data_IF_783772963625
#
_entry.id   IF_783772963625
#
_cell.length_a   1.000
_cell.length_b   1.000
_cell.length_c   1.000
_cell.angle_alpha   90.00
_cell.angle_beta   90.00
_cell.angle_gamma   90.00
#
_symmetry.space_group_name_H-M   'P 1'
#
loop_
_entity.id
_entity.type
_entity.pdbx_description
1 polymer ?
#
# COMPACT_ATOMS: atom_id res chain seq x y z
N UNK A 1 10.29 14.95 2.20
CA UNK A 1 9.87 14.95 3.66
C UNK A 1 10.09 13.42 4.65
N UNK A 2 11.49 13.65 5.32
CA UNK A 2 11.92 12.19 6.03
C UNK A 2 10.42 11.61 7.12
N UNK A 3 9.98 10.19 6.17
CA UNK A 3 8.99 9.69 7.26
C UNK A 3 10.43 8.87 7.98
N UNK A 4 10.66 9.48 9.40
CA UNK A 4 11.29 8.94 10.28
C UNK A 4 10.50 7.31 10.52
N UNK A 5 11.15 6.34 10.24
CA UNK A 5 10.80 5.24 10.84
C UNK A 5 11.10 4.79 12.33
N UNK A 6 9.57 5.21 12.92
CA UNK A 6 9.88 4.96 14.55
C UNK A 6 10.20 3.62 14.88
N UNK A 7 11.14 3.22 15.25
CA UNK A 7 11.62 2.07 16.24
C UNK A 7 10.69 1.78 16.77
N UNK A 8 9.38 0.96 16.48
CA UNK A 8 8.10 0.01 16.96
C UNK A 8 8.39 -1.17 17.68
N UNK A 9 9.48 -1.76 18.35
CA UNK A 9 9.90 -3.10 18.79
C UNK A 9 10.42 -2.81 20.10
N UNK A 10 9.65 -2.36 21.50
CA UNK A 10 9.85 -2.19 22.42
C UNK A 10 8.69 -3.90 23.15
N UNK A 11 10.07 -4.43 22.78
CA UNK A 11 9.57 -6.32 23.13
C UNK A 11 8.48 -5.76 24.28
N UNK A 12 7.23 -6.03 24.66
CA UNK A 12 7.01 -6.11 25.99
C UNK A 12 7.15 -7.19 26.70
N UNK A 13 7.31 -7.37 28.04
CA UNK A 13 7.99 -8.82 28.52
C UNK A 13 6.38 -9.84 28.04
N UNK A 14 7.47 -10.65 27.39
CA UNK A 14 6.83 -12.50 27.11
C UNK A 14 6.09 -12.75 28.49
N UNK A 15 4.89 -12.16 28.81
CA UNK A 15 4.43 -12.61 30.03
C UNK A 15 3.77 -14.17 29.66
N UNK A 16 4.32 -14.87 29.26
CA UNK A 16 3.77 -16.03 28.83
C UNK A 16 3.35 -16.86 29.88
N UNK A 17 1.83 -16.34 30.69
CA UNK A 17 1.33 -17.26 31.13
C UNK A 17 1.15 -18.86 30.87
N UNK A 18 1.59 -19.60 31.76
CA UNK A 18 1.69 -20.98 31.47
C UNK A 18 0.25 -21.97 31.89
N UNK A 19 -0.33 -21.56 30.75
CA UNK A 19 -1.92 -21.61 30.89
C UNK A 19 -2.02 -23.19 30.74
N UNK A 20 -0.98 -24.37 30.79
CA UNK A 20 -1.32 -25.23 31.56
C UNK A 20 -0.97 -25.73 32.87
N UNK A 21 -0.38 -25.08 33.78
CA UNK A 21 -0.63 -24.62 34.67
C UNK A 21 -1.85 -24.15 35.30
N UNK A 22 -2.14 -23.23 34.87
CA UNK A 22 -3.63 -22.19 35.00
C UNK A 22 -4.94 -23.29 34.87
N UNK A 23 -5.07 -24.26 33.65
CA UNK A 23 -5.68 -24.97 33.24
C UNK A 23 -5.82 -26.21 34.34
N UNK A 24 -4.84 -26.50 34.84
CA UNK A 24 -4.47 -27.43 35.68
C UNK A 24 -5.20 -26.86 37.43
N UNK A 25 -4.51 -25.83 37.67
CA UNK A 25 -5.20 -25.13 39.19
C UNK A 25 -6.72 -25.11 39.12
N UNK A 26 -7.81 -24.59 38.12
CA UNK A 26 -8.81 -25.07 37.13
C UNK A 26 -9.38 -25.85 37.73
N UNK A 27 -8.89 -27.03 37.50
CA UNK A 27 -9.36 -28.47 37.07
C UNK A 27 -9.45 -28.80 38.52
N UNK A 28 -8.41 -29.12 39.77
CA UNK A 28 -7.82 -29.21 40.98
C UNK A 28 -8.61 -28.59 41.83
N UNK A 29 -9.08 -27.43 41.46
CA UNK A 29 -10.03 -26.61 42.43
C UNK A 29 -11.42 -27.11 41.78
N UNK A 30 -11.73 -27.48 40.84
CA UNK A 30 -13.04 -27.84 40.96
C UNK A 30 -13.24 -29.23 41.36
N UNK A 31 -12.13 -30.42 40.83
CA UNK A 31 -12.40 -31.35 41.84
C UNK A 31 -12.57 -31.14 43.16
N UNK A 32 -11.77 -30.64 43.90
CA UNK A 32 -11.27 -30.36 45.18
C UNK A 32 -13.21 -30.01 45.55
N UNK A 33 -13.51 -29.04 45.09
CA UNK A 33 -14.69 -27.97 45.38
C UNK A 33 -16.18 -29.30 44.93
N UNK A 34 -15.69 -30.61 44.26
CA UNK A 34 -16.76 -31.50 43.96
C UNK A 34 -16.78 -32.43 45.26
N UNK A 35 -15.54 -32.77 45.44
CA UNK A 35 -15.31 -34.11 46.38
C UNK A 35 -15.34 -32.92 48.23
N UNK A 36 -15.48 -31.51 47.99
CA UNK A 36 -15.86 -31.29 49.68
C UNK A 36 -17.09 -31.02 49.87
N UNK A 37 -18.60 -30.53 48.39
CA UNK A 37 -19.37 -30.99 48.62
C UNK A 37 -20.30 -32.05 48.72
N UNK A 38 -19.32 -33.14 48.46
CA UNK A 38 -19.95 -34.70 48.27
C UNK A 38 -19.83 -35.21 49.80
N UNK A 39 -18.84 -35.00 50.45
CA UNK A 39 -18.59 -34.59 51.78
C UNK A 39 -19.56 -33.91 52.69
N UNK A 40 -19.69 -33.09 52.53
CA UNK A 40 -20.65 -32.25 53.28
C UNK A 40 -22.04 -32.69 53.12
N UNK A 41 -22.50 -33.96 52.19
CA UNK A 41 -24.05 -33.90 51.96
C UNK A 41 -23.91 -35.53 52.18
N UNK A 42 -22.76 -36.36 52.64
CA UNK A 42 -22.63 -37.70 53.46
C UNK A 42 -23.03 -37.44 54.61
N UNK A 43 -22.13 -35.99 55.63
CA UNK A 43 -21.90 -35.93 56.42
C UNK A 43 -23.69 -35.40 57.13
N UNK A 44 -24.18 -34.55 56.28
CA UNK A 44 -25.45 -34.06 56.70
C UNK A 44 -26.87 -35.43 56.41
N UNK A 45 -26.29 -36.33 55.20
CA UNK A 45 -27.16 -37.33 55.75
C UNK A 45 -26.85 -38.51 57.10
N UNK A 46 -26.00 -38.40 57.56
CA UNK A 46 -25.42 -39.11 58.53
C UNK A 46 -25.19 -38.64 60.10
N UNK A 47 -26.36 -37.86 60.18
CA UNK A 47 -26.07 -36.89 61.06
C UNK A 47 -24.89 -36.67 62.33
N UNK A 48 -23.67 -36.27 61.68
CA UNK A 48 -22.10 -36.48 61.94
C UNK A 48 -22.08 -34.94 62.58
N UNK A 49 -20.96 -34.97 63.28
CA UNK A 49 -20.52 -33.81 63.83
C UNK A 49 -20.44 -31.79 63.34
N UNK A 50 -21.00 -31.15 63.90
CA UNK A 50 -20.88 -30.07 62.97
C UNK A 50 -19.61 -29.37 62.57
N UNK A 51 -18.55 -29.90 63.42
CA UNK A 51 -17.08 -29.23 63.22
C UNK A 51 -16.73 -29.31 62.22
N UNK A 52 -16.73 -30.82 61.15
CA UNK A 52 -16.24 -30.91 60.01
C UNK A 52 -16.92 -30.02 59.42
N UNK A 53 -18.22 -29.69 59.22
CA UNK A 53 -18.48 -28.87 57.90
C UNK A 53 -17.92 -27.63 58.08
N UNK A 54 -17.52 -26.79 58.98
CA UNK A 54 -16.82 -25.46 59.02
C UNK A 54 -15.12 -25.65 58.35
N UNK A 55 -14.94 -26.64 58.29
CA UNK A 55 -13.61 -27.34 57.87
C UNK A 55 -13.98 -26.95 56.05
N UNK A 56 -14.80 -27.80 55.93
CA UNK A 56 -14.95 -28.08 55.09
C UNK A 56 -15.44 -27.28 54.03
N UNK A 57 -16.38 -26.39 54.84
CA UNK A 57 -16.57 -24.82 54.41
C UNK A 57 -15.70 -23.88 54.03
N UNK A 58 -14.54 -23.85 54.98
CA UNK A 58 -13.28 -23.06 54.99
C UNK A 58 -12.50 -23.14 53.58
N UNK A 59 -12.36 -24.92 53.40
CA UNK A 59 -11.84 -25.60 51.89
C UNK A 59 -12.68 -24.91 50.66
N UNK A 60 -13.79 -25.02 50.74
CA UNK A 60 -14.54 -24.55 49.79
C UNK A 60 -14.47 -23.15 49.09
N UNK A 61 -14.41 -22.33 50.59
CA UNK A 61 -14.03 -20.74 50.36
C UNK A 61 -12.76 -20.86 49.87
N UNK A 62 -11.87 -21.51 50.31
CA UNK A 62 -10.31 -20.83 49.81
C UNK A 62 -10.39 -21.55 48.05
N UNK A 63 -11.01 -22.52 47.83
CA UNK A 63 -11.14 -22.79 46.43
C UNK A 63 -11.51 -21.80 45.26
N UNK A 64 -12.92 -21.25 45.99
CA UNK A 64 -13.32 -20.22 45.59
C UNK A 64 -12.41 -18.76 45.14
N UNK A 65 -11.83 -18.46 46.50
CA UNK A 65 -10.44 -17.77 46.08
C UNK A 65 -9.39 -17.66 45.50
N UNK A 66 -9.03 -19.01 44.53
CA UNK A 66 -8.33 -19.41 43.99
C UNK A 66 -8.81 -19.57 42.47
N UNK A 67 -10.17 -19.91 42.51
CA UNK A 67 -10.55 -19.72 41.20
C UNK A 67 -10.91 -18.20 40.92
N UNK A 68 -11.15 -17.15 41.69
CA UNK A 68 -11.04 -15.95 41.64
C UNK A 68 -9.97 -15.13 40.47
N UNK A 69 -8.54 -15.66 41.90
CA UNK A 69 -7.54 -15.54 41.48
C UNK A 69 -7.49 -15.87 39.89
N UNK A 70 -7.39 -16.96 39.57
CA UNK A 70 -7.19 -17.60 38.24
C UNK A 70 -7.80 -16.93 37.08
N UNK A 71 -9.20 -16.70 37.46
CA UNK A 71 -10.42 -16.39 36.40
C UNK A 71 -9.23 -14.73 36.37
N UNK A 72 -8.99 -13.95 37.64
CA UNK A 72 -8.53 -12.24 36.93
C UNK A 72 -7.26 -12.67 36.67
N UNK A 73 -6.28 -13.31 36.13
CA UNK A 73 -5.04 -13.67 35.65
C UNK A 73 -5.74 -13.86 34.08
N UNK A 74 -6.61 -14.99 33.73
CA UNK A 74 -7.30 -14.91 32.50
C UNK A 74 -7.29 -13.83 32.10
N UNK A 75 -8.21 -13.34 32.12
CA UNK A 75 -9.18 -12.08 32.07
C UNK A 75 -7.89 -10.66 31.48
N UNK A 76 -6.91 -10.56 32.36
CA UNK A 76 -5.61 -9.70 32.31
C UNK A 76 -4.62 -10.24 30.95
N UNK A 77 -4.86 -11.36 30.62
CA UNK A 77 -3.98 -12.16 29.83
C UNK A 77 -4.61 -11.83 28.30
N UNK A 78 -6.03 -11.62 28.61
CA UNK A 78 -6.91 -11.74 27.51
C UNK A 78 -7.08 -10.81 26.82
N UNK A 79 -7.06 -9.73 27.82
CA UNK A 79 -6.72 -7.99 27.60
C UNK A 79 -5.54 -7.51 26.40
N UNK A 80 -4.55 -8.24 27.77
CA UNK A 80 -2.94 -8.21 26.63
C UNK A 80 -2.57 -8.94 25.41
N UNK A 81 -3.39 -9.75 24.87
CA UNK A 81 -3.09 -10.24 23.49
C UNK A 81 -4.00 -9.79 23.06
N UNK A 82 -5.47 -9.18 23.23
CA UNK A 82 -6.31 -8.35 22.13
C UNK A 82 -5.61 -6.77 21.85
N UNK A 83 -4.64 -6.40 23.16
CA UNK A 83 -4.34 -5.11 22.85
C UNK A 83 -2.82 -5.83 21.92
N UNK A 84 -2.22 -6.11 22.29
CA UNK A 84 -1.19 -6.37 21.27
C UNK A 84 -1.68 -6.76 19.43
N UNK A 85 -2.74 -7.96 19.51
CA UNK A 85 -3.54 -7.91 18.53
C UNK A 85 -4.02 -6.79 17.67
N UNK A 86 -4.57 -5.80 18.58
CA UNK A 86 -4.96 -4.80 17.56
C UNK A 86 -3.90 -3.23 17.80
N UNK A 87 -2.87 -3.48 17.61
CA UNK A 87 -1.82 -2.89 17.78
C UNK A 87 -1.17 -3.60 16.57
N UNK A 88 -0.73 -4.53 16.21
CA UNK A 88 -0.66 -5.40 14.73
C UNK A 88 -1.62 -4.83 14.06
N UNK A 89 -2.90 -5.25 13.91
CA UNK A 89 -3.68 -5.13 13.02
C UNK A 89 -4.07 -3.42 12.48
N UNK A 90 -3.30 -2.56 13.55
CA UNK A 90 -3.62 -1.12 13.18
C UNK A 90 -2.39 -0.88 12.27
N UNK A 91 -1.14 -1.63 12.62
CA UNK A 91 -0.33 -1.43 11.27
C UNK A 91 -0.29 -1.92 9.59
N UNK A 92 -0.85 -2.93 9.67
CA UNK A 92 -1.17 -3.62 9.10
C UNK A 92 -2.29 -2.66 8.12
N UNK A 93 -3.18 -2.29 8.72
CA UNK A 93 -4.21 -1.14 8.05
C UNK A 93 -3.88 0.15 7.43
N UNK A 94 -3.05 0.47 8.31
CA UNK A 94 -2.35 2.03 8.03
C UNK A 94 -1.22 1.78 6.39
N UNK A 95 -0.57 0.33 6.80
CA UNK A 95 -0.09 0.06 5.40
C UNK A 95 -0.71 0.06 3.91
N UNK A 96 -1.98 -0.95 4.62
CA UNK A 96 -2.89 -1.07 3.34
C UNK A 96 -3.50 0.36 2.98
N UNK A 97 -3.75 1.32 4.21
CA UNK A 97 -4.17 3.24 3.33
C UNK A 97 -3.40 3.57 2.11
N UNK A 98 -1.91 3.49 2.47
CA UNK A 98 -0.89 3.58 1.95
C UNK A 98 -0.75 2.92 0.64
N UNK A 99 -0.90 1.74 0.71
CA UNK A 99 -0.72 1.04 -0.62
C UNK A 99 -2.03 0.89 -1.47
N UNK A 100 -3.01 1.42 -0.91
CA UNK A 100 -4.13 1.77 -1.63
C UNK A 100 -4.06 3.47 -2.39
N UNK A 101 -3.69 4.58 -1.56
CA UNK A 101 -2.99 5.71 -2.39
C UNK A 101 -2.06 5.57 -3.42
N UNK A 102 -1.05 5.17 -3.00
CA UNK A 102 -0.02 4.30 -4.20
C UNK A 102 -0.71 3.84 -5.76
N UNK A 103 -1.41 3.02 -5.26
CA UNK A 103 -2.41 1.99 -6.53
C UNK A 103 -3.23 3.06 -7.54
N UNK A 104 -3.97 4.19 -6.36
CA UNK A 104 -4.73 5.16 -7.27
C UNK A 104 -3.76 6.41 -7.88
N UNK A 105 -2.36 6.25 -7.57
CA UNK A 105 -1.48 7.27 -8.10
C UNK A 105 -0.99 6.53 -9.38
N UNK A 106 -0.54 5.26 -8.96
CA UNK A 106 0.14 4.68 -10.30
C UNK A 106 -1.10 4.20 -11.16
N UNK A 107 -2.33 4.08 -10.69
CA UNK A 107 -3.54 4.11 -12.10
C UNK A 107 -3.63 5.43 -12.42
N UNK A 108 -4.09 6.49 -11.92
CA UNK A 108 -3.74 7.86 -12.51
C UNK A 108 -2.59 8.33 -13.92
N UNK A 109 -1.51 8.09 -13.18
CA UNK A 109 -0.67 7.92 -14.30
C UNK A 109 0.12 6.69 -15.93
N UNK A 110 -0.90 5.72 -15.23
CA UNK A 110 -1.22 4.63 -16.42
C UNK A 110 -2.21 5.33 -17.31
N UNK A 111 -2.85 6.11 -16.55
CA UNK A 111 -4.08 6.37 -17.74
C UNK A 111 -3.93 7.99 -18.27
N UNK A 112 -3.33 8.56 -17.93
CA UNK A 112 -2.28 9.60 -18.66
C UNK A 112 -1.47 9.28 -19.43
N UNK A 113 -0.70 8.12 -19.41
CA UNK A 113 0.38 7.76 -20.33
C UNK A 113 -0.63 7.17 -21.65
N UNK A 114 -1.30 6.37 -21.22
CA UNK A 114 -2.39 6.07 -22.52
C UNK A 114 -3.13 6.85 -23.13
N UNK A 115 -3.70 8.14 -22.13
CA UNK A 115 -4.26 9.12 -23.09
C UNK A 115 -3.33 10.08 -24.15
N UNK A 116 -1.55 10.36 -23.93
CA UNK A 116 -0.73 10.37 -24.33
C UNK A 116 -0.44 9.51 -25.51
N UNK A 117 -0.31 8.01 -25.29
CA UNK A 117 -0.38 7.26 -26.51
C UNK A 117 -1.13 7.11 -27.51
N UNK A 118 -2.62 7.05 -27.10
CA UNK A 118 -3.66 7.32 -27.85
C UNK A 118 -4.16 8.34 -28.68
N UNK A 119 -3.11 9.66 -28.53
CA UNK A 119 -3.30 10.62 -29.30
C UNK A 119 -2.49 10.29 -30.30
N UNK A 120 -3.52 10.17 -31.34
CA UNK A 120 -3.64 9.95 -32.79
C UNK A 120 -3.47 11.33 -33.47
N UNK A 121 -1.91 11.56 -33.52
CA UNK A 121 -1.56 12.22 -34.58
C UNK A 121 -1.59 12.20 -35.89
N UNK A 122 -1.82 13.28 -36.69
CA UNK A 122 -1.95 12.96 -38.59
C UNK A 122 -0.73 12.11 -38.86
N UNK A 123 0.24 12.43 -37.81
CA UNK A 123 1.62 11.93 -37.90
C UNK A 123 1.19 9.88 -37.73
N UNK A 124 1.93 9.23 -38.22
CA UNK A 124 2.99 9.09 -39.94
C UNK A 124 2.12 9.17 -41.22
N UNK A 125 1.05 9.29 -41.21
CA UNK A 125 0.51 9.37 -42.60
C UNK A 125 0.36 10.40 -43.54
N UNK A 126 1.38 11.40 -42.76
CA UNK A 126 1.93 12.84 -44.02
C UNK A 126 3.44 11.86 -45.17
N UNK A 127 2.34 12.20 -46.46
CA UNK A 127 3.03 12.10 -47.94
C UNK A 127 4.42 13.12 -47.84
N UNK A 128 5.34 12.29 -47.24
CA UNK A 128 6.90 13.61 -47.69
C UNK A 128 7.73 13.49 -49.04
N UNK A 129 7.98 14.34 -49.55
CA UNK A 129 9.05 14.65 -50.81
C UNK A 129 10.07 13.57 -50.88
N UNK A 130 9.95 12.30 -51.33
CA UNK A 130 11.29 11.43 -51.40
C UNK A 130 12.41 11.80 -50.71
N UNK A 131 13.13 11.16 -50.14
CA UNK A 131 14.25 11.36 -49.63
C UNK A 131 15.64 11.22 -50.79
N UNK A 132 15.67 10.83 -52.01
CA UNK A 132 16.23 11.21 -52.88
C UNK A 132 16.23 12.67 -53.61
N UNK A 133 14.60 13.10 -53.74
CA UNK A 133 14.67 14.49 -53.90
C UNK A 133 15.21 15.73 -53.01
N UNK A 134 14.71 15.50 -51.77
CA UNK A 134 15.63 16.02 -50.53
C UNK A 134 16.75 16.37 -50.70
N UNK A 135 17.54 15.20 -50.89
CA UNK A 135 19.20 15.64 -50.77
C UNK A 135 19.73 16.01 -52.15
N UNK A 136 19.09 15.85 -53.48
CA UNK A 136 19.48 16.68 -54.89
C UNK A 136 18.94 18.41 -54.28
N UNK A 137 17.74 18.53 -54.27
CA UNK A 137 16.92 20.12 -54.71
C UNK A 137 17.50 20.71 -52.95
N UNK A 138 17.40 20.00 -52.19
CA UNK A 138 17.09 21.59 -51.02
C UNK A 138 18.45 22.05 -50.56
N UNK A 139 18.27 22.84 -49.94
CA UNK A 139 19.59 24.05 -49.76
C UNK A 139 20.04 23.83 -48.59
N UNK A 140 21.69 23.87 -48.77
CA UNK A 140 22.70 23.53 -47.70
C UNK A 140 22.36 24.28 -46.58
N UNK A 141 21.27 25.05 -45.89
CA UNK A 141 21.52 25.88 -45.11
C UNK A 141 20.17 24.83 -44.23
N UNK A 142 19.04 24.28 -45.11
CA UNK A 142 18.27 23.09 -44.77
C UNK A 142 18.82 22.01 -43.83
N UNK A 143 19.95 21.17 -45.27
CA UNK A 143 20.48 19.55 -44.91
C UNK A 143 21.31 19.80 -44.03
N UNK A 144 21.83 20.61 -43.46
CA UNK A 144 23.07 20.85 -42.20
C UNK A 144 22.37 21.65 -41.19
N UNK A 145 21.40 22.04 -41.00
CA UNK A 145 20.60 21.81 -39.88
C UNK A 145 19.90 20.78 -38.59
N UNK A 146 20.49 21.30 -37.03
CA UNK A 146 20.11 20.01 -36.60
C UNK A 146 19.12 20.24 -35.85
N UNK A 147 17.62 19.93 -35.50
CA UNK A 147 16.71 20.23 -35.50
C UNK A 147 15.89 19.45 -33.99
N UNK A 148 16.42 17.76 -34.48
CA UNK A 148 16.13 17.03 -33.26
C UNK A 148 17.84 16.25 -32.99
N UNK A 149 18.18 15.39 -31.65
CA UNK A 149 18.89 14.71 -31.33
C UNK A 149 18.69 13.06 -32.22
N UNK A 150 17.40 12.82 -31.96
CA UNK A 150 17.28 11.79 -33.14
C UNK A 150 17.28 11.87 -34.80
N UNK A 151 18.38 11.03 -35.28
CA UNK A 151 18.60 11.40 -36.83
C UNK A 151 17.62 11.16 -37.96
N UNK A 152 16.43 9.83 -37.27
CA UNK A 152 15.33 9.95 -37.83
C UNK A 152 14.19 10.79 -38.05
N UNK A 153 13.61 11.57 -36.34
CA UNK A 153 13.11 12.92 -36.47
C UNK A 153 13.37 13.87 -37.20
N UNK A 154 14.92 13.71 -37.52
CA UNK A 154 15.39 15.18 -37.93
C UNK A 154 15.47 15.34 -39.66
N UNK A 155 16.05 14.26 -40.03
CA UNK A 155 15.58 13.39 -41.34
C UNK A 155 14.29 13.79 -41.81
N UNK A 156 13.62 13.59 -40.97
CA UNK A 156 11.97 13.83 -41.39
C UNK A 156 11.31 15.61 -41.15
N UNK A 157 11.95 15.97 -39.81
CA UNK A 157 11.26 17.23 -39.85
C UNK A 157 12.45 18.49 -41.28
N UNK A 158 13.57 18.09 -41.34
CA UNK A 158 14.47 18.56 -42.41
C UNK A 158 13.61 18.54 -43.90
N UNK A 159 13.07 17.26 -44.01
CA UNK A 159 12.10 17.24 -44.99
C UNK A 159 11.04 17.96 -45.04
N UNK A 160 10.28 18.00 -44.12
CA UNK A 160 9.09 18.82 -43.75
C UNK A 160 9.25 20.50 -43.78
N UNK A 161 10.58 20.82 -43.30
CA UNK A 161 11.06 22.16 -43.54
C UNK A 161 11.36 22.78 -45.45
N UNK A 162 11.87 21.61 -45.48
CA UNK A 162 12.19 21.70 -47.00
C UNK A 162 10.56 21.85 -47.81
N UNK A 163 9.70 21.68 -47.67
CA UNK A 163 8.03 21.33 -48.56
C UNK A 163 7.72 22.70 -48.18
N UNK A 164 7.65 23.09 -46.89
CA UNK A 164 7.35 24.43 -46.55
C UNK A 164 8.07 25.13 -47.35
N UNK A 165 9.56 25.47 -47.29
CA UNK A 165 10.19 26.28 -48.12
C UNK A 165 9.76 26.14 -49.43
N UNK A 166 9.36 24.93 -50.08
CA UNK A 166 9.00 25.29 -51.22
C UNK A 166 7.86 26.06 -51.65
N UNK A 167 6.82 25.71 -50.75
CA UNK A 167 5.28 26.17 -50.97
C UNK A 167 5.92 27.49 -50.52
N UNK A 168 6.70 28.58 -49.80
CA UNK A 168 6.91 29.53 -49.61
C UNK A 168 7.49 30.35 -50.76
N UNK A 169 8.29 29.47 -51.33
CA UNK A 169 9.42 29.84 -52.52
C UNK A 169 8.32 29.87 -53.53
N UNK A 170 7.29 29.19 -53.82
CA UNK A 170 5.77 28.89 -54.50
C UNK A 170 5.45 30.57 -55.08
N UNK A 171 4.42 30.66 -53.61
CA UNK A 171 3.55 31.86 -53.14
C UNK A 171 4.48 33.28 -53.39
N UNK A 172 5.83 33.19 -53.02
CA UNK A 172 6.36 34.38 -52.88
C UNK A 172 6.64 34.77 -54.65
N UNK A 173 7.01 33.89 -55.65
CA UNK A 173 6.96 33.85 -56.91
C UNK A 173 5.34 34.08 -57.62
N UNK A 174 4.42 33.28 -57.02
CA UNK A 174 2.88 33.85 -57.68
C UNK A 174 2.92 35.52 -57.23
N UNK A 175 3.42 35.86 -56.14
CA UNK A 175 3.04 36.83 -55.48
C UNK A 175 4.26 38.24 -55.86
N UNK A 176 4.95 37.80 -57.23
CA UNK A 176 5.61 38.90 -58.37
C UNK A 176 4.38 40.32 -59.13
N UNK A 177 3.42 40.41 -58.21
CA UNK A 177 2.71 41.63 -58.47
C UNK A 177 2.46 42.22 -57.08
N UNK A 178 2.97 42.07 -55.76
CA UNK A 178 2.85 42.68 -54.49
C UNK A 178 3.79 42.36 -53.57
N UNK A 179 4.89 43.30 -53.69
CA UNK A 179 6.43 43.54 -52.71
C UNK A 179 5.34 43.29 -51.26
N UNK A 180 5.77 42.15 -50.64
CA UNK A 180 5.97 42.63 -49.40
C UNK A 180 7.19 41.27 -48.83
N UNK A 181 8.16 42.02 -48.20
CA UNK A 181 9.11 41.32 -47.59
C UNK A 181 8.86 41.11 -45.88
N UNK A 182 8.60 39.68 -46.12
CA UNK A 182 8.49 38.95 -44.31
C UNK A 182 9.96 38.25 -44.61
N UNK A 183 10.59 38.99 -43.67
CA UNK A 183 11.84 38.38 -43.11
C UNK A 183 11.43 36.87 -42.25
N UNK A 184 12.43 35.91 -43.09
CA UNK A 184 12.58 35.03 -42.06
C UNK A 184 13.65 34.94 -41.19
N UNK A 185 12.69 35.27 -39.70
CA UNK A 185 13.34 35.33 -38.66
C UNK A 185 13.00 34.10 -38.27
N UNK A 186 13.64 32.85 -37.72
CA UNK A 186 13.31 31.64 -37.28
C UNK A 186 13.64 31.75 -35.78
N UNK A 187 13.14 31.74 -34.88
CA UNK A 187 13.82 31.77 -33.77
C UNK A 187 14.41 30.16 -33.19
#
# INVERSE_FOLDING_TARGET
MEVTMAEHGETLPEHKLDTAALYDTLRQSKASVEEAVAKMLAIKKEARPKSQLRELATQILLNIVTLRQANRSILLEEDSVKAETECAKASVELATLQLQSLLYEKNHQIKAIKACKDLDTKYPDIELVPQEEFFRDAPAEIKDSLISEDSEQNLMLKRLNFEMYQEWRFLTRGTSGLEYAFAIEIP
#
